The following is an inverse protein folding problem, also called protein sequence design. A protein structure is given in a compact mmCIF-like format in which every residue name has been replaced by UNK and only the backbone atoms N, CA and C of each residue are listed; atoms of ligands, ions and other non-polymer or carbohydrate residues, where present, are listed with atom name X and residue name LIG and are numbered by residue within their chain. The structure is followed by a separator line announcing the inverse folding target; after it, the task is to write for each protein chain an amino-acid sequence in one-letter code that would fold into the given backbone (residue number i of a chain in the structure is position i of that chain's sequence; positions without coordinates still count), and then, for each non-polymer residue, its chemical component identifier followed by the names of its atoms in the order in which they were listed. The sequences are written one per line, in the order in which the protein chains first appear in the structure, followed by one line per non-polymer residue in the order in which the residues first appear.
data_IF_125498837479
#
_entry.id   IF_125498837479
#
_cell.length_a   1.000
_cell.length_b   1.000
_cell.length_c   1.000
_cell.angle_alpha   90.00
_cell.angle_beta   90.00
_cell.angle_gamma   90.00
#
_symmetry.space_group_name_H-M   'P 1'
#
loop_
_entity.id
_entity.type
_entity.pdbx_description
1 polymer ?
#
# COMPACT_ATOMS: atom_id res chain seq x y z
N UNK A 1 -18.85 -6.20 22.60
CA UNK A 1 -18.05 -5.57 23.58
C UNK A 1 -16.67 -6.09 22.76
N UNK A 2 -16.34 -7.39 22.37
CA UNK A 2 -15.12 -7.44 21.90
C UNK A 2 -15.21 -7.63 20.20
N UNK A 3 -16.17 -6.83 19.11
CA UNK A 3 -16.05 -6.79 17.93
C UNK A 3 -15.49 -5.85 17.59
N UNK A 4 -15.45 -4.75 18.54
CA UNK A 4 -14.27 -3.19 18.27
C UNK A 4 -13.00 -4.22 18.14
N UNK A 5 -12.82 -4.79 19.06
CA UNK A 5 -10.92 -5.09 19.79
C UNK A 5 -11.16 -5.91 18.42
N UNK A 6 -11.82 -6.91 17.94
CA UNK A 6 -11.32 -7.94 16.90
C UNK A 6 -11.42 -7.36 15.63
N UNK A 7 -12.21 -6.51 15.09
CA UNK A 7 -11.81 -5.44 13.84
C UNK A 7 -11.00 -4.51 13.58
N UNK A 8 -10.53 -3.96 14.99
CA UNK A 8 -9.22 -3.44 14.78
C UNK A 8 -8.39 -4.04 14.79
N UNK A 9 -7.96 -5.55 15.42
CA UNK A 9 -6.71 -6.26 15.29
C UNK A 9 -7.12 -6.48 13.84
N UNK A 10 -8.05 -6.69 13.04
CA UNK A 10 -7.57 -7.35 11.51
C UNK A 10 -7.77 -6.87 10.56
N UNK A 11 -8.15 -5.26 11.05
CA UNK A 11 -8.12 -3.60 10.44
C UNK A 11 -6.06 -3.67 10.25
N UNK A 12 -5.72 -3.81 11.70
CA UNK A 12 -4.20 -3.64 11.72
C UNK A 12 -3.76 -4.66 11.19
N UNK A 13 -3.96 -6.33 11.13
CA UNK A 13 -2.98 -6.48 10.26
C UNK A 13 -3.22 -6.71 8.42
N UNK A 14 -4.39 -6.44 8.07
CA UNK A 14 -4.09 -5.92 6.78
C UNK A 14 -3.81 -4.63 6.09
N UNK A 15 -3.32 -3.46 7.39
CA UNK A 15 -2.56 -2.40 7.19
C UNK A 15 -1.00 -2.76 6.88
N UNK A 16 -1.29 -3.33 8.01
CA UNK A 16 0.45 -4.60 8.41
C UNK A 16 1.04 -4.56 6.43
N UNK A 17 -0.12 -5.97 6.21
CA UNK A 17 0.65 -6.38 4.84
C UNK A 17 0.45 -5.78 3.94
N UNK A 18 -0.50 -4.63 3.78
CA UNK A 18 -0.60 -3.80 2.43
C UNK A 18 0.60 -2.59 2.30
N UNK A 19 0.91 -2.30 3.75
CA UNK A 19 2.16 -1.40 3.40
C UNK A 19 3.40 -2.52 3.46
N UNK A 20 3.46 -3.37 3.74
CA UNK A 20 5.00 -4.29 3.48
C UNK A 20 4.74 -4.30 2.18
N UNK A 21 4.03 -4.92 1.28
CA UNK A 21 3.99 -4.96 -0.10
C UNK A 21 3.97 -3.39 -0.45
N UNK A 22 3.56 -2.59 -0.15
CA UNK A 22 3.56 -1.13 -0.72
C UNK A 22 5.26 -1.12 -1.03
N UNK A 23 5.79 -0.68 0.61
CA UNK A 23 7.34 -0.30 0.22
C UNK A 23 8.07 -1.81 0.07
N UNK A 24 7.65 -2.90 -0.19
CA UNK A 24 8.50 -3.97 -1.00
C UNK A 24 8.72 -3.88 -2.78
N UNK A 25 7.50 -3.60 -2.92
CA UNK A 25 7.30 -3.62 -4.60
C UNK A 25 7.93 -2.84 -5.59
N UNK A 26 8.27 -1.57 -5.11
CA UNK A 26 9.61 -0.69 -5.71
C UNK A 26 10.82 -0.74 -5.73
N UNK A 27 11.00 -1.95 -4.63
CA UNK A 27 12.22 -2.49 -4.67
C UNK A 27 12.37 -3.39 -5.49
N UNK A 28 11.44 -4.42 -5.99
CA UNK A 28 11.54 -5.64 -6.02
C UNK A 28 11.86 -4.56 -8.09
N UNK A 29 10.91 -3.50 -8.46
CA UNK A 29 10.85 -2.91 -9.66
C UNK A 29 12.56 -2.35 -9.82
N UNK A 30 13.25 -2.07 -8.95
CA UNK A 30 14.74 -1.47 -8.83
C UNK A 30 15.56 -3.01 -9.09
N UNK A 31 15.33 -3.84 -8.77
CA UNK A 31 16.43 -5.07 -8.94
C UNK A 31 16.18 -5.97 -10.50
N UNK A 32 14.52 -5.47 -10.86
CA UNK A 32 14.10 -6.00 -12.06
C UNK A 32 14.86 -4.89 -13.20
N UNK A 33 14.68 -3.65 -13.26
CA UNK A 33 15.36 -2.90 -14.01
C UNK A 33 16.43 -3.10 -13.86
N UNK A 34 17.62 -3.12 -12.81
CA UNK A 34 19.06 -3.83 -13.21
C UNK A 34 19.39 -4.69 -14.13
N UNK A 35 18.61 -5.86 -13.77
CA UNK A 35 18.32 -7.26 -14.41
C UNK A 35 17.68 -8.01 -15.33
N UNK A 36 17.25 -6.53 -16.46
CA UNK A 36 16.53 -6.44 -17.37
C UNK A 36 16.96 -7.19 -18.93
N UNK A 37 18.22 -7.28 -18.89
CA UNK A 37 18.86 -7.98 -19.93
C UNK A 37 19.05 -9.68 -19.69
N UNK A 38 18.52 -10.08 -18.40
CA UNK A 38 18.80 -11.45 -18.07
C UNK A 38 17.55 -12.08 -18.11
N UNK A 39 17.11 -13.01 -18.80
CA UNK A 39 15.71 -13.34 -19.20
C UNK A 39 15.60 -13.87 -18.35
N UNK A 40 16.05 -15.12 -17.26
CA UNK A 40 15.72 -16.21 -16.47
C UNK A 40 15.51 -14.67 -14.80
N UNK A 41 16.22 -14.09 -14.66
CA UNK A 41 16.02 -12.80 -13.52
C UNK A 41 14.51 -12.58 -13.94
N UNK A 42 14.48 -11.61 -15.07
CA UNK A 42 13.23 -11.02 -15.50
C UNK A 42 11.92 -11.89 -15.18
N UNK A 43 12.15 -13.16 -15.55
CA UNK A 43 10.96 -14.07 -15.10
C UNK A 43 11.02 -14.29 -14.04
N UNK A 44 11.86 -14.38 -13.07
CA UNK A 44 11.56 -14.53 -11.37
C UNK A 44 11.23 -13.16 -11.23
N UNK A 45 11.69 -12.07 -10.87
CA UNK A 45 10.76 -10.47 -11.05
C UNK A 45 9.34 -10.70 -11.18
N UNK A 46 8.84 -10.79 -12.45
CA UNK A 46 7.86 -10.81 -13.31
C UNK A 46 6.41 -11.74 -11.80
N UNK A 47 7.03 -12.60 -11.50
CA UNK A 47 6.76 -13.92 -11.22
C UNK A 47 6.70 -13.03 -9.48
N UNK A 48 7.46 -12.35 -8.90
CA UNK A 48 7.40 -12.25 -7.70
C UNK A 48 6.78 -10.66 -7.73
N UNK A 49 6.93 -9.64 -8.52
CA UNK A 49 5.99 -9.17 -8.53
C UNK A 49 4.30 -9.29 -9.00
N UNK A 50 3.94 -9.96 -9.82
CA UNK A 50 2.77 -10.45 -9.46
C UNK A 50 2.04 -11.22 -8.30
N UNK A 51 3.02 -12.00 -7.87
CA UNK A 51 2.11 -12.71 -6.61
C UNK A 51 1.98 -11.63 -5.45
N UNK A 52 3.17 -10.38 -5.55
CA UNK A 52 3.24 -9.99 -3.85
C UNK A 52 1.85 -9.01 -4.42
N UNK A 53 1.82 -8.69 -5.77
CA UNK A 53 0.82 -7.40 -5.91
C UNK A 53 -0.73 -8.01 -6.03
N UNK A 54 -1.28 -8.82 -6.52
CA UNK A 54 -2.28 -9.63 -7.00
C UNK A 54 -2.61 -10.65 -5.55
N UNK A 55 -1.79 -11.41 -5.00
CA UNK A 55 -2.12 -12.54 -3.80
C UNK A 55 -1.88 -11.63 -2.39
N UNK A 56 -0.94 -10.70 -2.30
CA UNK A 56 -0.89 -9.66 -1.29
C UNK A 56 -1.52 -8.79 -0.90
N UNK A 57 -0.88 -7.91 -2.05
CA UNK A 57 -1.24 -6.36 -1.42
C UNK A 57 -2.71 -6.31 -2.35
N UNK A 58 -3.24 -6.49 -3.17
CA UNK A 58 -4.99 -6.49 -3.60
C UNK A 58 -5.91 -6.60 -2.30
N UNK A 59 -5.40 -7.76 -1.84
CA UNK A 59 -6.29 -8.76 -1.21
C UNK A 59 -6.61 -7.89 0.56
N UNK A 60 -5.13 -7.24 0.61
CA UNK A 60 -4.67 -6.28 1.89
C UNK A 60 -5.38 -5.32 2.11
N UNK A 61 -5.31 -5.28 0.91
CA UNK A 61 -5.74 -3.13 0.46
C UNK A 61 -7.30 -2.88 0.64
N UNK A 62 -8.07 -4.16 -0.22
CA UNK A 62 -9.26 -4.10 0.23
C UNK A 62 -10.00 -4.58 1.77
N UNK A 63 -9.10 -5.69 2.25
CA UNK A 63 -9.59 -5.81 3.92
C UNK A 63 -9.18 -4.53 4.71
N UNK A 64 -8.27 -3.91 4.39
CA UNK A 64 -7.96 -2.32 5.46
C UNK A 64 -8.90 -1.39 5.28
N UNK A 65 -9.61 -1.40 3.71
CA UNK A 65 -10.42 -0.37 3.85
C UNK A 65 -11.84 -0.86 4.12
N UNK A 66 -12.05 -2.01 4.39
CA UNK A 66 -13.51 -2.77 4.68
C UNK A 66 -13.74 -2.60 5.96
N UNK A 67 -12.21 -3.53 6.64
CA UNK A 67 -12.34 -3.06 7.79
C UNK A 67 -12.34 -1.88 9.01
N UNK A 68 -11.48 -0.91 8.20
CA UNK A 68 -11.69 0.68 8.46
C UNK A 68 -12.79 0.99 8.18
N UNK A 69 -13.47 0.68 7.46
CA UNK A 69 -15.17 1.81 7.44
C UNK A 69 -15.87 0.12 8.80
N UNK A 70 -16.01 -0.40 8.84
CA UNK A 70 -16.34 -1.29 9.66
C UNK A 70 -16.18 -0.21 11.15
N UNK A 71 -14.98 -0.04 11.20
CA UNK A 71 -14.33 0.76 12.64
C UNK A 71 -15.36 1.65 12.62
N UNK A 72 -14.93 2.51 11.67
CA UNK A 72 -15.72 3.70 11.82
C UNK A 72 -17.72 3.30 11.97
N UNK A 73 -18.52 2.74 11.64
CA UNK A 73 -19.77 2.19 11.88
C UNK A 73 -19.78 1.80 13.47
N UNK A 74 -18.57 1.05 14.00
CA UNK A 74 -18.93 0.63 15.22
C UNK A 74 -18.18 1.96 16.01
N UNK A 75 -17.68 2.75 16.35
CA UNK A 75 -17.11 3.94 16.77
C UNK A 75 -18.22 4.94 16.61
N UNK A 76 -19.05 5.38 15.27
CA UNK A 76 -20.03 6.32 15.33
C UNK A 76 -19.99 7.25 13.86
N UNK A 77 -20.49 7.67 12.87
CA UNK A 77 -20.14 8.07 11.87
C UNK A 77 -19.45 9.54 12.04
N UNK A 78 -20.46 9.97 13.36
CA UNK A 78 -19.81 11.27 13.63
C UNK A 78 -18.22 11.60 13.88
N UNK A 79 -17.36 10.59 13.57
CA UNK A 79 -16.01 10.75 13.84
C UNK A 79 -15.47 10.83 12.30
N UNK A 80 -16.41 11.13 11.42
CA UNK A 80 -15.94 11.35 9.67
C UNK A 80 -15.59 13.13 10.52
N UNK A 81 -16.42 13.58 11.54
CA UNK A 81 -16.42 14.74 11.47
C UNK A 81 -14.49 15.15 12.17
N UNK A 82 -14.47 14.67 12.76
CA UNK A 82 -12.89 14.93 13.52
C UNK A 82 -11.58 15.28 12.42
N UNK A 83 -10.50 15.96 12.67
CA UNK A 83 -9.31 16.50 12.04
C UNK A 83 -8.83 15.09 11.38
N UNK A 84 -8.43 14.71 12.69
CA UNK A 84 -7.59 13.31 12.64
C UNK A 84 -8.28 12.48 11.58
N UNK A 85 -9.49 11.76 11.61
CA UNK A 85 -9.91 11.25 10.42
C UNK A 85 -9.76 11.39 9.36
N UNK A 86 -10.37 12.78 8.79
CA UNK A 86 -10.07 13.01 7.59
C UNK A 86 -8.68 13.65 7.06
N UNK A 87 -8.08 13.51 8.10
CA UNK A 87 -6.79 13.31 7.10
C UNK A 87 -6.02 12.13 7.18
N UNK A 88 -6.65 11.29 7.94
CA UNK A 88 -5.90 9.81 7.80
C UNK A 88 -6.90 9.34 6.06
N UNK A 89 -7.94 9.28 6.23
CA UNK A 89 -8.83 9.77 4.88
C UNK A 89 -8.00 9.74 3.73
N UNK A 90 -7.86 11.06 3.65
CA UNK A 90 -6.86 11.41 2.51
C UNK A 90 -5.55 11.06 2.15
N UNK A 91 -4.74 10.94 3.13
CA UNK A 91 -3.29 9.91 3.46
C UNK A 91 -3.57 8.68 2.51
N UNK A 92 -4.75 7.67 2.95
CA UNK A 92 -5.19 6.67 2.86
C UNK A 92 -5.71 6.74 1.45
N UNK A 93 -6.33 7.58 0.84
CA UNK A 93 -7.03 7.50 -0.52
C UNK A 93 -5.73 7.48 -1.55
N UNK A 94 -4.53 8.62 -0.78
CA UNK A 94 -3.25 8.90 -1.71
C UNK A 94 -2.42 7.72 -1.63
N UNK A 95 -2.31 6.50 -0.72
CA UNK A 95 -1.78 5.11 -0.78
C UNK A 95 -2.67 4.37 -1.54
N UNK A 96 -3.38 4.32 -1.98
CA UNK A 96 -4.76 3.44 -2.77
C UNK A 96 -4.39 4.00 -4.14
N UNK A 97 -4.54 5.17 -4.76
CA UNK A 97 -3.86 5.96 -6.02
C UNK A 97 -2.20 5.36 -6.33
N UNK A 98 -1.43 5.55 -5.03
CA UNK A 98 -0.28 4.97 -5.00
C UNK A 98 -0.25 3.38 -5.61
N UNK A 99 -0.85 2.80 -4.85
CA UNK A 99 -1.51 1.13 -5.21
C UNK A 99 -1.38 1.15 -6.65
N UNK A 100 -2.72 1.62 -7.02
CA UNK A 100 -2.79 1.27 -8.59
C UNK A 100 -2.04 1.69 -9.33
N UNK A 101 -0.84 2.84 -9.09
CA UNK A 101 -0.07 3.08 -9.92
C UNK A 101 0.89 2.19 -9.70
N UNK A 102 1.33 1.19 -8.79
CA UNK A 102 2.28 0.46 -8.48
C UNK A 102 1.63 -0.91 -10.01
N UNK A 103 -0.11 -0.70 -9.73
CA UNK A 103 0.01 -1.67 -10.68
C UNK A 103 -0.20 -1.41 -11.86
N UNK A 104 -0.46 -0.35 -12.43
CA UNK A 104 0.20 -0.17 -13.85
C UNK A 104 1.76 -0.35 -14.45
N UNK A 105 2.77 0.23 -13.07
CA UNK A 105 4.18 -0.21 -13.58
C UNK A 105 4.46 -1.94 -13.57
N UNK A 106 3.91 -2.40 -12.66
CA UNK A 106 3.64 -3.74 -13.03
C UNK A 106 3.49 -3.80 -14.56
N UNK A 107 2.26 -4.03 -15.27
CA UNK A 107 2.26 -4.27 -16.19
C UNK A 107 2.97 -3.59 -16.95
N UNK A 108 4.00 -2.72 -16.97
CA UNK A 108 4.28 -2.34 -17.83
C UNK A 108 5.80 -3.39 -18.00
N UNK A 109 6.09 -4.04 -17.30
CA UNK A 109 7.51 -4.56 -16.92
C UNK A 109 7.01 -5.99 -17.49
N UNK A 110 5.29 -6.71 -17.04
CA UNK A 110 4.73 -7.62 -17.69
C UNK A 110 5.21 -7.69 -18.98
N UNK A 111 4.99 -6.64 -19.73
CA UNK A 111 4.74 -6.85 -21.06
C UNK A 111 5.95 -6.17 -21.95
N UNK A 112 7.02 -6.08 -21.23
CA UNK A 112 8.42 -5.58 -21.15
C UNK A 112 8.28 -4.09 -22.04
N UNK A 113 7.42 -3.25 -21.36
CA UNK A 113 7.19 -1.85 -21.88
C UNK A 113 7.78 -1.21 -20.88
N UNK A 114 8.34 -1.26 -19.30
CA UNK A 114 8.93 -0.14 -18.96
C UNK A 114 10.11 0.56 -19.12
N UNK A 115 9.68 1.77 -18.67
CA UNK A 115 10.42 2.91 -19.43
C UNK A 115 11.46 3.57 -18.38
N UNK A 116 11.09 3.34 -17.28
CA UNK A 116 11.64 3.97 -15.87
C UNK A 116 12.97 3.72 -15.28
N UNK A 117 13.58 4.32 -15.00
CA UNK A 117 15.02 3.92 -14.51
C UNK A 117 14.81 3.25 -13.17
N UNK A 118 16.07 2.31 -12.87
CA UNK A 118 16.13 2.65 -11.12
C UNK A 118 16.02 3.32 -10.12
N UNK A 119 16.42 4.70 -10.55
CA UNK A 119 16.40 5.80 -9.82
C UNK A 119 15.35 6.24 -9.01
N UNK A 120 14.56 6.12 -11.02
CA UNK A 120 12.92 6.72 -10.72
C UNK A 120 12.37 5.32 -8.88
N UNK A 121 12.35 4.32 -9.10
CA UNK A 121 11.81 3.45 -8.78
C UNK A 121 12.31 3.64 -7.39
N UNK A 122 13.64 3.80 -6.72
CA UNK A 122 13.90 3.91 -5.55
C UNK A 122 13.45 5.83 -4.96
N UNK A 123 13.24 6.49 -5.66
CA UNK A 123 12.58 8.06 -5.66
C UNK A 123 11.61 7.29 -4.94
N UNK A 124 10.70 7.03 -5.85
CA UNK A 124 8.80 6.88 -5.65
C UNK A 124 8.99 5.55 -4.20
N UNK A 125 9.84 5.00 -3.70
CA UNK A 125 9.81 4.15 -3.12
C UNK A 125 9.88 5.10 -1.33
N UNK A 126 10.23 6.18 -1.95
CA UNK A 126 10.13 7.16 -0.60
C UNK A 126 8.40 7.62 -0.16
N UNK A 127 7.81 7.57 -0.90
CA UNK A 127 6.53 8.03 -1.12
C UNK A 127 5.81 7.33 -0.15
N UNK A 128 5.96 6.00 -0.10
CA UNK A 128 4.79 5.80 0.99
C UNK A 128 5.70 5.38 2.38
N UNK A 129 6.40 5.46 2.48
CA UNK A 129 7.53 5.21 3.81
C UNK A 129 6.95 7.11 4.55
N UNK A 130 6.96 8.34 3.81
CA UNK A 130 6.62 9.27 4.25
C UNK A 130 4.93 8.80 4.77
N UNK A 131 4.29 8.61 3.65
CA UNK A 131 2.76 8.54 3.83
C UNK A 131 2.10 7.92 5.06
N UNK A 132 3.09 6.88 5.09
CA UNK A 132 2.98 5.50 6.58
C UNK A 132 3.80 6.60 7.36
N UNK A 133 4.72 7.52 7.47
CA UNK A 133 4.88 8.16 9.13
C UNK A 133 3.96 8.71 9.24
N UNK A 134 3.35 9.60 8.40
CA UNK A 134 2.29 10.80 8.45
C UNK A 134 1.06 10.43 9.08
N UNK A 135 0.59 8.86 8.50
CA UNK A 135 -0.81 7.97 9.23
C UNK A 135 -0.41 7.91 10.39
N UNK A 136 0.79 7.24 10.87
CA UNK A 136 1.09 6.70 12.41
C UNK A 136 1.12 8.15 13.34
N UNK A 137 1.60 9.40 12.79
CA UNK A 137 1.78 10.25 13.34
C UNK A 137 0.32 10.66 13.86
N UNK A 138 -0.88 10.77 12.70
CA UNK A 138 -2.25 11.60 12.93
C UNK A 138 -2.56 10.16 13.85
N UNK A 139 -3.04 8.90 13.24
CA UNK A 139 -3.62 8.05 14.06
C UNK A 139 -3.28 8.07 16.11
N UNK A 140 -1.87 8.56 15.94
CA UNK A 140 -1.51 8.25 17.80
C UNK A 140 -1.55 9.20 18.42
N UNK A 141 -1.71 10.58 17.45
CA UNK A 141 -2.11 12.31 18.39
C UNK A 141 -2.83 12.87 18.33
N UNK A 142 -4.06 12.19 16.99
CA UNK A 142 -5.00 12.43 17.17
C UNK A 142 -5.66 14.01 17.09
N UNK A 143 -5.08 14.99 16.27
CA UNK A 143 -5.03 15.79 15.91
C UNK A 143 -6.88 16.23 16.03
N UNK A 144 -7.14 17.78 16.74
CA UNK A 144 -8.66 18.11 16.59
C UNK A 144 -9.19 18.64 15.24
#
# INVERSE_FOLDING_TARGET
MNSYLLFKSLHLIAVISWMAGLLYLPRIFVYHVENIDHKISSSIFKTMERKLFYFIMMPAMILSWIFGLILISVIGFEVILTLWLKLKLILITLLTIYHFYLGKLLKDFKIDQNTKSSKFFRIINEVPTILLILVVFIVIFKPI
#
